data_IF_612001259922
#
_entry.id   IF_612001259922
#
_cell.length_a   1.000
_cell.length_b   1.000
_cell.length_c   1.000
_cell.angle_alpha   90.00
_cell.angle_beta   90.00
_cell.angle_gamma   90.00
#
_symmetry.space_group_name_H-M   'P 1'
#
loop_
_entity.id
_entity.type
_entity.pdbx_description
1 polymer ?
#
# COMPACT_ATOMS: atom_id res chain seq x y z
N UNK A 1 68.81 -43.65 -1.84
CA UNK A 1 68.23 -43.10 -1.70
C UNK A 1 68.04 -41.88 -1.48
N UNK A 2 66.54 -41.35 -2.58
CA UNK A 2 65.09 -41.86 -2.67
C UNK A 2 64.68 -40.74 -4.19
N UNK A 3 64.37 -41.36 -5.31
CA UNK A 3 63.76 -41.48 -6.21
C UNK A 3 62.27 -40.49 -6.43
N UNK A 4 61.80 -39.00 -6.07
CA UNK A 4 60.93 -38.63 -6.00
C UNK A 4 60.05 -38.34 -7.16
N UNK A 5 59.21 -39.06 -7.78
CA UNK A 5 58.33 -38.95 -8.45
C UNK A 5 56.86 -38.19 -7.97
N UNK A 6 56.47 -37.36 -9.50
CA UNK A 6 55.53 -36.37 -8.95
C UNK A 6 53.86 -37.45 -8.78
N UNK A 7 52.96 -36.94 -8.04
CA UNK A 7 51.95 -37.81 -7.97
C UNK A 7 50.82 -37.51 -9.22
N UNK A 8 50.26 -38.23 -9.39
CA UNK A 8 48.96 -38.52 -10.23
C UNK A 8 48.36 -37.37 -10.40
N UNK A 9 47.21 -37.29 -11.31
CA UNK A 9 46.53 -36.20 -11.34
C UNK A 9 45.32 -36.96 -10.57
N UNK A 10 44.72 -35.81 -9.69
CA UNK A 10 43.48 -35.98 -9.30
C UNK A 10 42.80 -36.14 -10.13
N UNK A 11 42.17 -37.25 -10.17
CA UNK A 11 40.68 -37.81 -10.97
C UNK A 11 39.84 -36.67 -11.17
N UNK A 12 39.30 -35.94 -12.40
CA UNK A 12 38.37 -35.20 -12.24
C UNK A 12 36.83 -35.87 -11.55
N UNK A 13 35.79 -35.74 -11.17
CA UNK A 13 34.61 -36.15 -10.45
C UNK A 13 33.68 -36.12 -11.49
N UNK A 14 32.82 -37.56 -11.57
CA UNK A 14 32.18 -37.53 -12.37
C UNK A 14 30.31 -36.36 -12.03
N UNK A 15 29.89 -36.01 -13.42
CA UNK A 15 28.74 -35.76 -13.19
C UNK A 15 27.92 -36.13 -12.84
N UNK A 16 26.67 -35.89 -11.54
CA UNK A 16 25.69 -36.56 -10.82
C UNK A 16 24.55 -36.13 -11.77
N UNK A 17 23.91 -37.57 -12.24
CA UNK A 17 22.87 -37.75 -12.91
C UNK A 17 21.64 -36.04 -12.99
N UNK A 18 20.99 -36.14 -13.66
CA UNK A 18 19.95 -35.12 -13.56
C UNK A 18 18.90 -35.45 -12.98
N UNK A 19 19.06 -34.70 -11.48
CA UNK A 19 17.79 -34.88 -10.86
C UNK A 19 16.28 -34.66 -11.30
N UNK A 20 15.28 -35.26 -11.34
CA UNK A 20 13.96 -34.58 -11.70
C UNK A 20 13.51 -33.45 -11.18
N UNK A 21 12.62 -32.59 -11.66
CA UNK A 21 12.11 -31.33 -11.31
C UNK A 21 11.43 -31.30 -10.35
N UNK A 22 11.23 -30.58 -9.41
CA UNK A 22 10.16 -30.63 -7.97
C UNK A 22 8.74 -30.75 -8.56
N UNK A 23 7.71 -31.19 -8.21
CA UNK A 23 6.36 -30.83 -8.38
C UNK A 23 5.71 -29.76 -7.92
N UNK A 24 4.75 -29.26 -8.51
CA UNK A 24 4.28 -28.18 -8.77
C UNK A 24 3.45 -27.87 -7.30
N UNK A 25 3.83 -25.87 -6.74
CA UNK A 25 3.05 -26.13 -5.43
C UNK A 25 1.05 -26.55 -6.04
N UNK A 26 0.84 -26.86 -5.03
CA UNK A 26 -0.75 -26.70 -4.70
C UNK A 26 -1.01 -25.14 -4.96
N UNK A 27 -2.49 -25.54 -6.23
CA UNK A 27 -2.88 -24.19 -6.45
C UNK A 27 -3.36 -23.40 -5.22
N UNK A 28 -3.20 -22.32 -5.09
CA UNK A 28 -3.76 -21.27 -4.13
C UNK A 28 -5.46 -21.07 -4.42
N UNK A 29 -5.84 -21.34 -3.26
CA UNK A 29 -7.71 -20.44 -3.70
C UNK A 29 -7.82 -19.67 -3.94
N UNK A 30 -8.73 -19.13 -4.96
CA UNK A 30 -8.98 -18.29 -6.01
C UNK A 30 -9.34 -16.78 -4.74
N UNK A 31 -7.99 -16.01 -5.10
CA UNK A 31 -8.06 -14.55 -4.36
C UNK A 31 -9.48 -13.38 -4.84
N UNK A 32 -10.80 -13.66 -4.41
CA UNK A 32 -11.72 -13.15 -4.73
C UNK A 32 -11.30 -11.87 -3.92
N UNK A 33 -11.82 -10.18 -4.67
CA UNK A 33 -11.14 -9.04 -3.99
C UNK A 33 -11.45 -9.20 -2.55
N UNK A 34 -11.21 -8.42 -1.66
CA UNK A 34 -11.43 -7.88 0.31
C UNK A 34 -12.65 -7.54 -0.14
N UNK A 35 -13.75 -8.43 0.67
CA UNK A 35 -14.59 -7.39 0.80
C UNK A 35 -14.30 -6.57 2.24
N UNK A 36 -14.54 -5.29 1.78
CA UNK A 36 -14.11 -4.17 2.42
C UNK A 36 -15.74 -3.66 2.93
N UNK A 37 -15.92 -3.89 4.60
CA UNK A 37 -17.34 -3.28 4.98
C UNK A 37 -17.69 -2.00 4.81
N UNK A 38 -18.77 -2.01 3.63
CA UNK A 38 -19.61 -0.80 2.85
C UNK A 38 -19.70 0.02 3.95
N UNK A 39 -18.56 0.82 4.09
CA UNK A 39 -19.06 1.99 4.98
C UNK A 39 -20.44 2.71 4.62
N UNK A 40 -21.49 3.08 5.06
CA UNK A 40 -23.19 3.78 4.45
C UNK A 40 -22.32 4.83 3.42
N UNK A 41 -23.11 4.86 1.94
CA UNK A 41 -23.05 5.90 1.25
C UNK A 41 -22.91 7.15 1.76
N UNK A 42 -21.97 7.99 1.46
CA UNK A 42 -22.28 9.66 1.46
C UNK A 42 -23.25 9.83 1.04
N UNK A 43 -23.76 10.56 2.22
CA UNK A 43 -25.22 11.36 2.65
C UNK A 43 -24.84 12.82 2.07
N UNK A 44 -24.69 13.24 1.06
CA UNK A 44 -24.84 15.21 0.70
C UNK A 44 -26.32 15.67 1.48
N UNK A 45 -25.68 16.89 2.22
CA UNK A 45 -26.28 18.21 2.78
C UNK A 45 -26.80 18.89 1.22
N UNK A 46 -27.94 19.21 1.59
CA UNK A 46 -28.03 20.03 0.34
C UNK A 46 -28.61 21.99 0.74
N UNK A 47 -28.72 21.56 2.15
CA UNK A 47 -28.69 22.86 2.71
C UNK A 47 -27.59 23.87 2.97
N UNK A 48 -27.86 25.48 3.17
CA UNK A 48 -26.44 26.33 3.07
C UNK A 48 -25.67 25.44 4.49
N UNK A 49 -24.38 25.78 3.89
CA UNK A 49 -23.20 25.28 4.67
C UNK A 49 -23.23 26.80 5.99
N UNK A 50 -22.90 27.37 5.79
CA UNK A 50 -23.22 28.76 6.55
C UNK A 50 -24.61 28.15 7.89
N UNK A 51 -25.38 27.35 7.83
CA UNK A 51 -26.67 27.07 8.64
C UNK A 51 -25.52 26.34 9.57
N UNK A 52 -24.93 25.31 9.58
CA UNK A 52 -24.03 24.74 10.23
C UNK A 52 -22.95 25.14 11.03
N UNK A 53 -22.18 25.69 9.86
CA UNK A 53 -21.14 26.59 10.35
C UNK A 53 -20.93 27.62 9.79
N UNK A 54 -19.75 28.02 10.72
CA UNK A 54 -18.86 29.69 10.64
C UNK A 54 -18.09 29.62 9.49
N UNK A 55 -18.11 29.82 8.38
CA UNK A 55 -17.11 30.12 7.47
C UNK A 55 -16.05 31.41 7.68
N UNK A 56 -14.88 31.03 8.09
CA UNK A 56 -14.16 31.92 8.17
C UNK A 56 -13.23 32.61 6.64
N UNK A 57 -12.40 33.61 6.25
CA UNK A 57 -11.66 34.41 5.79
C UNK A 57 -10.05 33.67 5.59
N UNK A 58 -9.87 33.11 6.75
CA UNK A 58 -8.70 32.54 6.90
C UNK A 58 -8.44 31.38 6.06
N UNK A 59 -7.03 31.05 4.95
CA UNK A 59 -6.52 30.37 4.40
C UNK A 59 -5.73 29.51 4.89
N UNK A 60 -6.30 27.73 4.95
CA UNK A 60 -4.91 26.86 5.65
C UNK A 60 -4.32 26.53 4.38
N UNK A 61 -4.61 26.74 3.20
CA UNK A 61 -3.85 26.23 1.61
C UNK A 61 -4.13 26.31 0.29
N UNK A 62 -3.14 26.00 -0.37
CA UNK A 62 -4.12 25.62 -1.58
C UNK A 62 -4.05 24.45 -2.47
N UNK A 63 -5.24 23.66 -2.37
CA UNK A 63 -5.02 21.78 -2.78
C UNK A 63 -5.23 22.01 -4.24
N UNK A 64 -5.17 21.01 -4.92
CA UNK A 64 -5.49 20.32 -6.54
C UNK A 64 -6.01 21.26 -7.13
N UNK A 65 -6.85 21.40 -6.94
CA UNK A 65 -8.10 22.10 -7.27
C UNK A 65 -8.90 23.48 -6.65
N UNK A 66 -8.18 24.41 -6.09
CA UNK A 66 -9.20 25.40 -5.05
C UNK A 66 -7.97 25.37 -3.43
N UNK A 67 -9.04 26.92 -3.29
CA UNK A 67 -8.48 26.95 -1.52
C UNK A 67 -9.04 26.43 -0.78
N UNK A 68 -8.59 26.31 0.26
CA UNK A 68 -8.93 25.38 1.75
C UNK A 68 -9.30 26.37 2.63
N UNK A 69 -10.27 27.05 3.56
CA UNK A 69 -10.48 27.25 4.38
C UNK A 69 -10.67 27.02 5.84
N UNK A 70 -10.31 27.77 7.02
CA UNK A 70 -10.85 27.55 7.98
C UNK A 70 -12.16 27.46 8.59
N UNK A 71 -13.05 26.68 9.09
CA UNK A 71 -14.07 27.08 9.58
C UNK A 71 -14.59 26.46 10.56
N UNK A 72 -15.42 26.85 11.47
CA UNK A 72 -15.85 26.30 12.94
C UNK A 72 -17.20 25.91 12.75
N UNK A 73 -18.14 24.50 13.84
CA UNK A 73 -19.03 24.05 13.95
C UNK A 73 -19.71 25.03 14.79
N UNK A 74 -20.86 25.59 14.34
CA UNK A 74 -21.67 25.64 15.44
C UNK A 74 -21.97 25.52 16.61
N UNK A 75 -22.49 24.42 16.56
CA UNK A 75 -22.73 23.48 17.12
C UNK A 75 -21.71 23.05 18.70
N UNK A 76 -20.40 22.38 17.87
CA UNK A 76 -19.42 21.80 18.83
C UNK A 76 -18.34 22.90 19.21
N UNK A 77 -17.84 24.27 18.19
CA UNK A 77 -17.24 24.82 18.27
C UNK A 77 -15.76 24.21 17.63
N UNK A 78 -15.64 23.18 17.22
CA UNK A 78 -14.64 22.43 16.19
C UNK A 78 -14.21 22.70 15.22
N UNK A 79 -12.91 22.59 14.97
CA UNK A 79 -12.23 23.65 14.09
C UNK A 79 -12.18 22.65 12.53
N UNK A 80 -12.67 22.78 11.35
CA UNK A 80 -12.44 22.29 9.97
C UNK A 80 -11.61 22.82 9.36
N UNK A 81 -11.60 21.97 8.05
CA UNK A 81 -11.24 22.38 6.85
C UNK A 81 -12.55 22.60 5.78
N UNK A 82 -12.52 23.42 4.92
CA UNK A 82 -13.61 23.49 4.10
C UNK A 82 -13.11 23.85 2.31
N UNK A 83 -12.97 22.89 1.59
CA UNK A 83 -12.52 23.11 0.44
C UNK A 83 -13.51 22.80 -0.43
N UNK A 84 -13.41 24.48 -1.62
CA UNK A 84 -14.21 24.64 -2.25
C UNK A 84 -14.05 23.62 -3.80
#
# INVERSE_FOLDING_TARGET
MLSGAPPPPAGFPSPAPPQPPPPPPPAAPPHGPPAFPGKGGLQIRKNAITDDYKVTTQVLGLGINGKVLEIFSKKSGEKFALKA
#
